data_IF_614313368344
#
_entry.id   IF_614313368344
#
_cell.length_a   1.000
_cell.length_b   1.000
_cell.length_c   1.000
_cell.angle_alpha   90.00
_cell.angle_beta   90.00
_cell.angle_gamma   90.00
#
_symmetry.space_group_name_H-M   'P 1'
#
loop_
_entity.id
_entity.type
_entity.pdbx_description
1 polymer ?
#
# COMPACT_ATOMS: atom_id res chain seq x y z
N UNK A 1 -41.62 -85.44 44.06
CA UNK A 1 -41.32 -84.05 43.94
C UNK A 1 -39.74 -82.92 44.00
N UNK A 2 -39.08 -83.05 43.38
CA UNK A 2 -37.31 -82.89 43.84
C UNK A 2 -37.65 -81.49 43.59
N UNK A 3 -37.44 -80.87 45.23
CA UNK A 3 -37.24 -78.99 45.37
C UNK A 3 -35.89 -79.25 45.06
N UNK A 4 -35.87 -77.91 43.93
CA UNK A 4 -34.35 -77.28 43.64
C UNK A 4 -34.45 -76.61 44.64
N UNK A 5 -33.51 -77.05 45.58
CA UNK A 5 -32.65 -75.93 46.35
C UNK A 5 -31.82 -75.10 45.26
N UNK A 6 -32.10 -73.78 44.74
CA UNK A 6 -31.70 -72.61 44.77
C UNK A 6 -30.05 -72.20 45.94
N UNK A 7 -29.20 -72.96 45.60
CA UNK A 7 -27.93 -72.04 46.15
C UNK A 7 -27.95 -70.88 46.35
N UNK A 8 -27.50 -70.11 47.45
CA UNK A 8 -27.60 -68.78 47.96
C UNK A 8 -26.02 -68.59 47.39
N UNK A 9 -25.51 -68.64 46.54
CA UNK A 9 -24.22 -68.24 45.87
C UNK A 9 -23.89 -66.46 46.25
N UNK A 10 -22.66 -66.52 46.46
CA UNK A 10 -21.61 -64.94 47.10
C UNK A 10 -21.94 -64.37 46.27
N UNK A 11 -23.25 -63.87 45.90
CA UNK A 11 -23.47 -62.73 44.82
C UNK A 11 -23.60 -61.20 45.37
N UNK A 12 -23.11 -60.67 47.28
CA UNK A 12 -23.00 -59.43 47.14
C UNK A 12 -21.60 -58.89 46.94
N UNK A 13 -20.75 -59.54 47.01
CA UNK A 13 -19.23 -59.52 46.55
C UNK A 13 -18.71 -58.71 45.26
N UNK A 14 -19.69 -59.30 44.66
CA UNK A 14 -19.66 -58.86 42.82
C UNK A 14 -19.71 -57.97 42.44
N UNK A 15 -21.26 -57.32 43.28
CA UNK A 15 -21.91 -56.41 43.07
C UNK A 15 -20.89 -54.94 43.30
N UNK A 16 -20.17 -55.19 44.41
CA UNK A 16 -19.37 -54.35 45.07
C UNK A 16 -17.99 -54.49 44.44
N UNK A 17 -17.87 -54.72 43.19
CA UNK A 17 -17.01 -54.67 42.98
C UNK A 17 -16.96 -54.09 41.57
N UNK A 18 -17.65 -54.51 40.68
CA UNK A 18 -18.75 -53.70 39.87
C UNK A 18 -18.51 -52.26 40.12
N UNK A 19 -19.52 -51.87 41.18
CA UNK A 19 -19.27 -50.80 41.13
C UNK A 19 -18.36 -49.84 41.93
N UNK A 20 -17.62 -49.71 42.24
CA UNK A 20 -16.03 -49.66 42.66
C UNK A 20 -15.11 -49.42 41.07
N UNK A 21 -14.85 -50.37 40.46
CA UNK A 21 -14.34 -50.26 39.41
C UNK A 21 -15.66 -49.17 38.14
N UNK A 22 -16.67 -49.11 38.38
CA UNK A 22 -17.20 -48.32 37.56
C UNK A 22 -17.02 -46.80 38.01
N UNK A 23 -17.05 -46.75 39.71
CA UNK A 23 -17.05 -45.41 40.18
C UNK A 23 -15.29 -45.11 39.99
N UNK A 24 -14.89 -45.85 39.96
CA UNK A 24 -13.37 -45.25 39.51
C UNK A 24 -13.03 -45.19 38.24
N UNK A 25 -13.98 -45.29 37.30
CA UNK A 25 -13.39 -45.33 35.94
C UNK A 25 -14.72 -44.30 35.91
N UNK A 26 -15.79 -43.58 35.83
CA UNK A 26 -16.02 -42.25 36.03
C UNK A 26 -15.70 -41.08 37.17
N UNK A 27 -14.69 -41.58 37.90
CA UNK A 27 -14.05 -40.60 38.43
C UNK A 27 -12.56 -39.95 37.54
N UNK A 28 -12.17 -41.04 36.66
CA UNK A 28 -10.74 -40.84 36.31
C UNK A 28 -11.21 -40.23 34.91
N UNK A 29 -12.66 -40.57 34.08
CA UNK A 29 -12.89 -39.86 33.18
C UNK A 29 -13.69 -38.49 32.98
N UNK A 30 -14.06 -37.79 34.25
CA UNK A 30 -14.42 -36.59 34.70
C UNK A 30 -13.07 -35.47 34.85
N UNK A 31 -12.01 -36.28 35.99
CA UNK A 31 -10.63 -35.45 36.20
C UNK A 31 -9.84 -35.43 34.93
N UNK A 32 -9.97 -36.45 34.01
CA UNK A 32 -9.03 -35.88 32.68
C UNK A 32 -10.08 -34.84 31.98
N UNK A 33 -11.52 -34.94 31.97
CA UNK A 33 -12.34 -33.80 31.13
C UNK A 33 -12.05 -32.68 32.22
N UNK A 34 -12.25 -32.16 33.61
CA UNK A 34 -12.19 -31.26 34.01
C UNK A 34 -10.32 -30.33 33.86
N UNK A 35 -9.54 -31.48 33.68
CA UNK A 35 -8.38 -31.22 33.14
C UNK A 35 -7.60 -30.88 31.75
N UNK A 36 -8.44 -31.09 30.94
CA UNK A 36 -8.99 -30.64 29.57
C UNK A 36 -9.29 -29.38 29.48
N UNK A 37 -10.43 -29.07 30.76
CA UNK A 37 -11.11 -27.57 30.60
C UNK A 37 -10.11 -26.57 31.43
N UNK A 38 -9.62 -27.11 32.14
CA UNK A 38 -9.10 -25.92 32.58
C UNK A 38 -7.73 -25.77 31.79
N UNK A 39 -6.70 -26.44 30.85
CA UNK A 39 -6.17 -26.05 29.51
C UNK A 39 -7.00 -25.26 28.76
N UNK A 40 -8.10 -25.18 28.56
CA UNK A 40 -8.83 -24.40 27.43
C UNK A 40 -8.86 -23.03 28.22
N UNK A 41 -8.81 -22.74 29.31
CA UNK A 41 -9.20 -21.20 30.67
C UNK A 41 -7.43 -20.88 30.36
N UNK A 42 -6.46 -21.52 30.46
CA UNK A 42 -5.33 -20.94 30.10
C UNK A 42 -4.48 -20.49 29.06
N UNK A 43 -5.31 -20.65 27.76
CA UNK A 43 -5.07 -20.71 26.39
C UNK A 43 -6.39 -18.94 26.67
N UNK A 44 -5.86 -18.27 25.98
CA UNK A 44 -6.93 -16.94 25.90
C UNK A 44 -6.02 -15.88 25.04
N UNK A 45 -6.79 -15.25 24.00
CA UNK A 45 -6.44 -14.40 23.28
C UNK A 45 -6.88 -12.95 23.88
N UNK A 46 -5.85 -11.98 24.31
CA UNK A 46 -5.96 -10.82 24.51
C UNK A 46 -4.91 -9.63 23.59
N UNK A 47 -5.42 -9.20 22.27
CA UNK A 47 -5.27 -8.02 21.29
C UNK A 47 -4.95 -6.92 22.15
N UNK A 48 -4.18 -6.24 21.47
CA UNK A 48 -4.61 -4.72 22.19
C UNK A 48 -3.94 -3.81 21.21
N UNK A 49 -5.04 -2.62 20.88
CA UNK A 49 -4.59 -1.62 19.88
C UNK A 49 -2.95 -0.43 20.54
N UNK A 50 -1.61 -0.57 20.14
CA UNK A 50 -0.53 0.46 20.81
C UNK A 50 -0.93 1.89 20.37
N UNK A 51 -0.75 1.99 18.99
CA UNK A 51 -0.82 3.22 18.65
C UNK A 51 -2.15 3.09 17.20
N UNK A 52 -2.23 4.54 16.43
CA UNK A 52 -3.02 4.42 15.60
C UNK A 52 -2.58 5.76 14.77
N UNK A 53 -1.85 6.14 13.39
CA UNK A 53 -1.47 6.85 12.77
C UNK A 53 -2.04 6.89 11.57
N UNK A 54 -1.99 7.95 10.88
CA UNK A 54 -2.79 8.31 9.53
C UNK A 54 -2.25 8.93 8.77
N UNK A 55 -1.77 8.85 7.53
CA UNK A 55 -1.47 9.50 5.71
C UNK A 55 -2.30 9.31 4.81
N UNK A 56 -3.24 10.46 4.76
CA UNK A 56 -4.95 10.10 4.41
C UNK A 56 -5.43 9.11 4.03
N UNK A 57 -5.68 8.42 3.16
CA UNK A 57 -5.70 6.70 2.84
C UNK A 57 -4.96 5.42 3.84
N UNK A 58 -3.85 5.88 3.90
CA UNK A 58 -3.00 5.07 4.24
C UNK A 58 -3.07 5.19 6.07
N UNK A 59 -2.86 3.73 6.67
CA UNK A 59 -3.01 4.11 8.19
C UNK A 59 -2.37 2.96 8.63
N UNK A 60 -1.46 3.13 9.68
CA UNK A 60 -0.53 3.02 9.96
C UNK A 60 -0.98 2.51 11.95
N UNK A 61 -1.50 1.01 12.30
CA UNK A 61 -1.80 0.45 13.53
C UNK A 61 -0.60 -0.47 14.48
N UNK A 62 -0.65 -0.02 15.28
CA UNK A 62 0.83 -1.35 16.13
C UNK A 62 -0.85 -2.14 16.70
N UNK A 63 0.02 -3.15 16.73
CA UNK A 63 -1.22 -4.39 17.83
C UNK A 63 0.07 -5.15 18.42
N UNK A 64 -0.56 -5.64 19.58
CA UNK A 64 0.30 -6.04 20.14
C UNK A 64 -0.30 -7.80 20.67
N UNK A 65 0.08 -8.38 21.11
CA UNK A 65 -1.12 -9.81 21.79
C UNK A 65 0.00 -9.85 22.83
N UNK A 66 -1.25 -9.78 24.13
CA UNK A 66 -0.58 -10.00 25.89
C UNK A 66 -1.59 -11.13 25.92
N UNK A 67 -1.57 -12.57 25.20
CA UNK A 67 -2.71 -13.30 25.47
C UNK A 67 -1.46 -14.82 25.17
N UNK A 68 -1.84 -15.56 25.88
CA UNK A 68 -1.04 -17.28 25.38
C UNK A 68 -1.17 -17.69 24.32
N UNK A 69 -1.71 -17.60 23.79
CA UNK A 69 -2.12 -17.98 22.27
C UNK A 69 -2.00 -17.07 20.99
N UNK A 70 -1.19 -17.68 20.10
CA UNK A 70 -1.25 -16.90 18.37
C UNK A 70 -2.55 -16.20 18.51
N UNK A 71 -2.78 -15.60 17.58
CA UNK A 71 -3.67 -14.72 17.36
C UNK A 71 -3.51 -14.38 15.43
N UNK A 72 -4.75 -14.19 14.57
CA UNK A 72 -4.91 -14.36 13.33
C UNK A 72 -5.77 -13.87 13.29
N UNK A 73 -5.51 -12.00 12.69
CA UNK A 73 -6.35 -10.80 12.40
C UNK A 73 -6.77 -10.91 11.01
N UNK A 74 -7.84 -11.62 10.72
CA UNK A 74 -8.71 -11.89 9.43
C UNK A 74 -9.17 -10.51 8.87
N UNK A 75 -9.86 -9.56 9.48
CA UNK A 75 -10.33 -8.71 8.20
C UNK A 75 -10.07 -7.14 9.42
N UNK A 76 -10.40 -5.72 9.23
CA UNK A 76 -10.33 -4.55 9.83
C UNK A 76 -11.44 -3.82 9.10
N UNK A 77 -11.86 -2.70 9.96
CA UNK A 77 -13.28 -2.02 9.50
C UNK A 77 -12.77 -0.55 9.70
N UNK A 78 -13.04 0.06 9.47
CA UNK A 78 -13.70 1.52 9.67
C UNK A 78 -14.62 2.09 9.93
N UNK A 79 -15.06 2.33 11.05
CA UNK A 79 -16.13 2.83 11.54
C UNK A 79 -17.61 1.91 11.51
N UNK A 80 -17.37 0.57 11.29
CA UNK A 80 -17.58 -0.65 11.45
C UNK A 80 -18.63 -0.33 9.89
N UNK A 81 -18.24 0.03 8.89
CA UNK A 81 -18.74 0.50 7.91
C UNK A 81 -17.31 0.30 6.34
N UNK A 82 -16.52 0.32 6.40
CA UNK A 82 -15.01 0.59 5.15
C UNK A 82 -14.51 -0.74 5.55
N UNK A 83 -14.76 -1.76 4.79
CA UNK A 83 -13.71 -2.88 5.11
C UNK A 83 -12.22 -2.14 4.27
N UNK A 84 -11.02 -2.81 5.29
CA UNK A 84 -9.73 -2.14 4.82
C UNK A 84 -8.93 -3.28 4.19
N UNK A 85 -8.11 -2.73 3.29
CA UNK A 85 -7.03 -3.53 3.06
C UNK A 85 -5.53 -3.64 3.78
N UNK A 86 -5.60 -4.94 3.71
CA UNK A 86 -4.05 -5.09 3.98
C UNK A 86 -3.16 -4.46 3.15
N UNK A 87 -2.00 -3.94 3.42
CA UNK A 87 -0.55 -3.39 2.68
C UNK A 87 0.15 -4.07 3.23
N UNK A 88 0.84 -3.79 4.51
CA UNK A 88 1.81 -4.47 5.09
C UNK A 88 1.14 -5.17 6.51
N UNK A 89 2.30 -6.22 7.29
CA UNK A 89 2.03 -6.26 8.09
C UNK A 89 3.69 -6.60 8.86
N UNK A 90 4.36 -6.25 9.96
CA UNK A 90 5.89 -6.49 10.78
C UNK A 90 5.52 -6.83 11.47
N UNK A 91 6.41 -7.80 12.67
CA UNK A 91 6.49 -7.52 12.97
C UNK A 91 7.67 -7.23 14.12
N UNK A 92 7.47 -6.33 15.21
CA UNK A 92 8.60 -5.37 15.89
C UNK A 92 9.74 -6.36 16.55
N UNK A 93 9.54 -7.36 16.65
CA UNK A 93 10.36 -8.22 17.46
C UNK A 93 11.68 -8.60 16.56
N UNK A 94 10.97 -9.73 15.67
CA UNK A 94 12.15 -10.21 15.01
C UNK A 94 11.84 -9.68 13.97
N UNK A 95 11.66 -8.31 13.34
CA UNK A 95 11.55 -7.96 12.13
C UNK A 95 11.23 -8.41 10.66
N UNK A 96 10.77 -9.50 10.84
CA UNK A 96 9.84 -10.77 10.17
C UNK A 96 8.35 -9.93 9.50
N UNK A 97 8.13 -10.30 8.00
CA UNK A 97 6.88 -10.39 7.71
C UNK A 97 5.49 -11.12 8.84
N UNK A 98 4.66 -10.32 9.08
CA UNK A 98 3.46 -11.03 10.04
C UNK A 98 2.41 -11.25 8.89
N UNK A 99 2.27 -11.62 7.71
CA UNK A 99 1.43 -11.74 6.64
C UNK A 99 1.26 -13.03 6.59
N UNK A 100 0.67 -14.15 6.85
CA UNK A 100 0.19 -15.56 6.56
C UNK A 100 -0.74 -15.60 5.42
N UNK A 101 -0.93 -16.68 4.70
CA UNK A 101 -1.99 -17.07 3.12
C UNK A 101 -2.83 -18.12 4.36
N UNK A 102 -4.20 -18.01 4.36
CA UNK A 102 -4.99 -19.25 4.89
C UNK A 102 -5.40 -19.96 4.38
N UNK A 103 -6.64 -20.63 4.00
CA UNK A 103 -6.12 -22.17 3.79
C UNK A 103 -7.19 -21.72 2.57
N UNK A 104 -8.21 -20.20 2.27
CA UNK A 104 -8.81 -19.84 1.59
C UNK A 104 -8.25 -19.02 0.52
N UNK A 105 -7.35 -19.09 0.72
CA UNK A 105 -5.89 -17.88 0.14
C UNK A 105 -5.97 -16.38 0.22
N UNK A 106 -6.85 -16.11 1.86
CA UNK A 106 -6.67 -14.85 1.69
C UNK A 106 -5.25 -14.34 3.26
N UNK A 107 -5.04 -13.42 2.76
CA UNK A 107 -4.18 -12.71 3.80
C UNK A 107 -4.57 -12.65 4.99
N UNK A 108 -3.98 -13.00 6.02
CA UNK A 108 -4.60 -12.83 7.30
C UNK A 108 -2.86 -11.96 8.29
N UNK A 109 -3.33 -11.80 9.46
CA UNK A 109 -2.39 -11.24 10.43
C UNK A 109 -1.92 -12.19 11.39
N UNK A 110 -0.33 -12.64 11.47
CA UNK A 110 -0.56 -13.21 12.53
C UNK A 110 0.71 -12.51 13.63
N UNK A 111 0.20 -12.76 15.10
CA UNK A 111 0.44 -12.31 15.96
C UNK A 111 0.88 -13.52 17.35
N UNK A 112 2.34 -13.44 17.54
CA UNK A 112 2.64 -14.34 18.08
C UNK A 112 2.76 -13.60 20.16
N UNK A 113 2.22 -14.52 20.98
CA UNK A 113 1.99 -14.21 22.36
C UNK A 113 3.61 -13.62 22.57
N UNK A 114 3.05 -11.89 23.08
CA UNK A 114 4.02 -11.10 23.46
C UNK A 114 4.35 -10.13 22.42
N UNK A 115 4.38 -10.53 21.30
CA UNK A 115 4.48 -9.90 20.12
C UNK A 115 3.80 -8.57 19.89
N UNK A 116 4.37 -7.41 19.21
CA UNK A 116 3.84 -6.12 18.66
C UNK A 116 4.19 -6.26 17.35
N UNK A 117 3.13 -5.90 16.55
CA UNK A 117 3.01 -6.30 14.74
C UNK A 117 2.10 -4.79 14.38
N UNK A 118 3.41 -3.94 13.85
CA UNK A 118 3.17 -2.90 13.10
C UNK A 118 1.96 -3.45 11.75
N UNK A 119 1.00 -2.95 11.31
CA UNK A 119 -0.11 -2.96 10.58
C UNK A 119 -0.21 -1.80 9.62
N UNK A 120 0.02 -2.04 8.06
CA UNK A 120 -0.10 -1.06 7.51
C UNK A 120 -1.67 -0.77 6.38
N UNK A 121 -2.24 -0.47 6.37
CA UNK A 121 -3.78 -0.14 6.06
C UNK A 121 -3.61 0.75 4.87
N UNK A 122 -5.03 0.79 3.83
CA UNK A 122 -5.66 1.32 2.96
C UNK A 122 -7.10 1.14 3.56
N UNK A 123 -7.46 2.21 3.06
CA UNK A 123 -8.80 2.72 3.57
C UNK A 123 -9.58 3.46 2.14
N UNK A 124 -10.41 2.66 1.57
CA UNK A 124 -11.09 3.31 0.53
C UNK A 124 -11.89 4.76 0.48
N UNK A 125 -11.50 5.37 1.66
CA UNK A 125 -11.92 6.76 1.98
C UNK A 125 -10.97 7.63 2.78
N UNK A 126 -11.04 9.01 2.37
CA UNK A 126 -10.28 9.93 3.09
C UNK A 126 -10.38 9.89 4.34
N UNK A 127 -9.34 10.37 5.59
CA UNK A 127 -9.60 10.31 6.48
C UNK A 127 -9.14 11.81 7.18
N UNK A 128 -10.11 12.61 7.04
CA UNK A 128 -10.03 13.84 7.91
C UNK A 128 -8.90 14.43 8.87
N UNK A 129 -8.28 15.51 8.88
CA UNK A 129 -7.39 15.67 10.18
C UNK A 129 -8.17 16.29 11.31
N UNK A 130 -8.21 16.17 13.04
CA UNK A 130 -8.83 16.24 14.01
C UNK A 130 -10.24 15.55 13.77
N UNK A 131 -10.05 14.38 13.01
CA UNK A 131 -11.54 13.57 13.32
C UNK A 131 -11.33 12.46 13.75
N UNK A 132 -12.14 11.91 14.78
CA UNK A 132 -12.18 10.97 15.63
C UNK A 132 -12.22 9.75 14.73
N UNK A 133 -11.79 8.78 14.08
CA UNK A 133 -12.04 7.37 13.59
C UNK A 133 -12.03 6.11 14.47
N UNK A 134 -12.92 5.03 14.10
CA UNK A 134 -13.05 3.97 15.17
C UNK A 134 -11.95 2.81 14.19
N UNK A 135 -11.10 2.41 14.03
CA UNK A 135 -10.73 1.05 13.84
C UNK A 135 -11.05 -0.28 14.70
N UNK A 136 -11.47 -1.02 13.81
CA UNK A 136 -12.11 -2.42 14.22
C UNK A 136 -11.54 -3.47 13.39
N UNK A 137 -10.53 -4.23 14.42
CA UNK A 137 -9.83 -5.72 13.93
C UNK A 137 -10.56 -7.20 14.15
N UNK A 138 -11.29 -7.84 13.55
CA UNK A 138 -11.62 -8.95 14.15
C UNK A 138 -10.80 -10.28 13.45
N UNK A 139 -10.35 -11.24 14.91
CA UNK A 139 -9.79 -12.36 14.38
C UNK A 139 -10.49 -13.69 13.73
N UNK A 140 -9.56 -14.98 13.50
CA UNK A 140 -10.39 -16.25 13.30
C UNK A 140 -11.32 -16.64 14.17
N UNK A 141 -10.68 -16.55 15.48
CA UNK A 141 -11.38 -16.39 16.46
C UNK A 141 -13.38 -15.88 16.77
N UNK A 142 -13.01 -14.48 16.57
CA UNK A 142 -14.39 -13.69 16.71
C UNK A 142 -14.12 -12.81 17.38
N UNK A 143 -12.41 -12.78 18.29
CA UNK A 143 -12.87 -11.58 18.98
C UNK A 143 -12.34 -10.23 18.09
N UNK A 144 -13.20 -9.73 18.49
CA UNK A 144 -13.08 -7.73 18.21
C UNK A 144 -12.31 -7.01 19.24
N UNK A 145 -11.33 -6.66 18.15
CA UNK A 145 -10.85 -5.14 19.05
C UNK A 145 -10.80 -3.93 18.52
N UNK A 146 -11.40 -3.06 19.08
CA UNK A 146 -11.17 -1.66 18.28
C UNK A 146 -10.46 -0.69 19.20
N UNK A 147 -10.85 0.59 18.48
CA UNK A 147 -9.69 1.76 19.13
C UNK A 147 -10.17 2.84 18.51
N UNK A 148 -10.21 3.94 19.15
CA UNK A 148 -10.86 5.36 18.54
C UNK A 148 -9.24 5.84 18.54
N UNK A 149 -9.06 6.26 16.71
CA UNK A 149 -7.90 7.25 16.68
C UNK A 149 -8.45 8.83 16.69
N UNK A 150 -7.75 9.47 17.08
CA UNK A 150 -8.08 11.03 16.38
C UNK A 150 -6.64 11.18 15.19
N UNK A 151 -6.92 11.25 14.23
CA UNK A 151 -6.13 11.42 13.22
C UNK A 151 -4.92 12.47 13.95
N UNK A 152 -4.12 12.41 14.16
CA UNK A 152 -2.66 13.14 14.15
C UNK A 152 -1.96 13.75 12.98
N UNK A 153 -1.95 14.59 12.99
CA UNK A 153 -0.96 15.04 11.93
C UNK A 153 0.51 14.38 12.33
N UNK A 154 0.91 13.50 11.89
CA UNK A 154 2.29 12.82 12.17
C UNK A 154 3.17 13.56 12.43
N UNK A 155 3.91 13.33 13.06
CA UNK A 155 5.12 13.61 14.18
C UNK A 155 6.26 14.21 12.68
N UNK A 156 6.23 15.17 12.19
CA UNK A 156 7.41 15.05 11.19
C UNK A 156 6.30 16.34 9.84
N UNK A 157 7.40 17.33 9.69
CA UNK A 157 6.69 17.94 8.33
C UNK A 157 7.13 16.96 7.66
N UNK A 158 5.68 16.17 6.64
CA UNK A 158 6.29 15.66 5.39
C UNK A 158 6.20 16.72 4.40
N UNK A 159 8.02 16.65 4.11
CA UNK A 159 8.31 16.92 2.36
C UNK A 159 7.33 17.16 1.70
N UNK A 160 6.54 18.28 1.66
CA UNK A 160 6.04 18.42 0.10
C UNK A 160 6.80 18.28 -1.07
N UNK A 161 5.85 17.67 -1.98
CA UNK A 161 6.34 17.59 -3.67
C UNK A 161 5.65 18.53 -4.06
N UNK A 162 7.06 18.90 -4.76
CA UNK A 162 6.16 19.60 -6.32
C UNK A 162 6.58 19.48 -7.36
N UNK A 163 6.28 19.24 -8.40
CA UNK A 163 6.34 18.94 -10.14
C UNK A 163 6.07 20.37 -10.40
N UNK A 164 7.32 20.93 -11.38
CA UNK A 164 6.81 21.67 -12.14
C UNK A 164 7.13 21.70 -13.57
N UNK A 165 6.07 22.09 -14.58
CA UNK A 165 6.40 21.80 -16.06
C UNK A 165 5.86 23.07 -16.78
N UNK A 166 6.96 23.55 -17.69
CA UNK A 166 7.14 24.78 -18.61
C UNK A 166 6.31 24.50 -19.99
N UNK A 167 5.68 24.81 -20.32
CA UNK A 167 4.55 24.28 -21.16
C UNK A 167 5.23 25.47 -22.75
N UNK A 168 5.90 25.02 -23.24
CA UNK A 168 5.79 25.37 -24.68
C UNK A 168 7.35 24.70 -25.59
N UNK A 169 6.98 24.74 -26.95
CA UNK A 169 7.89 24.25 -28.24
C UNK A 169 9.25 24.84 -28.06
N UNK A 170 9.51 25.48 -27.34
CA UNK A 170 11.16 26.33 -27.36
C UNK A 170 11.94 25.97 -25.93
N UNK A 171 11.59 24.93 -25.02
CA UNK A 171 11.93 24.92 -23.90
C UNK A 171 12.11 25.99 -22.91
N UNK A 172 12.04 27.22 -23.24
CA UNK A 172 12.31 28.28 -22.95
C UNK A 172 11.33 28.56 -21.17
N UNK A 173 12.40 29.10 -20.08
CA UNK A 173 11.31 29.75 -19.16
C UNK A 173 10.61 31.04 -19.85
N UNK A 174 10.01 31.04 -20.55
CA UNK A 174 9.58 31.96 -21.33
C UNK A 174 7.92 31.36 -21.66
N UNK A 175 7.68 30.12 -21.40
CA UNK A 175 6.57 29.47 -21.45
C UNK A 175 5.43 29.48 -20.24
N UNK A 176 3.95 29.10 -20.67
CA UNK A 176 2.99 29.31 -19.47
C UNK A 176 3.69 28.12 -18.32
N UNK A 177 3.43 28.77 -17.06
CA UNK A 177 4.12 27.12 -16.10
C UNK A 177 3.02 26.81 -15.67
N UNK A 178 3.13 25.35 -15.50
CA UNK A 178 2.06 24.35 -14.45
C UNK A 178 2.58 23.99 -13.23
N UNK A 179 2.02 23.77 -12.08
CA UNK A 179 2.73 23.62 -10.75
C UNK A 179 1.85 23.01 -10.41
N UNK A 180 2.21 21.44 -9.52
CA UNK A 180 1.65 21.16 -8.85
C UNK A 180 2.00 20.64 -7.40
N UNK A 181 1.78 21.06 -6.36
CA UNK A 181 2.24 20.78 -4.87
C UNK A 181 1.17 19.33 -4.72
N UNK A 182 1.94 18.27 -3.52
CA UNK A 182 1.27 17.39 -2.98
C UNK A 182 1.61 17.26 -1.78
N UNK A 183 0.55 17.09 -1.02
CA UNK A 183 1.08 16.43 -0.06
C UNK A 183 0.71 15.28 0.62
N UNK A 184 1.99 14.30 1.02
CA UNK A 184 1.57 13.10 1.27
C UNK A 184 1.09 12.70 2.66
N UNK A 185 0.72 13.67 3.36
CA UNK A 185 0.01 13.53 4.29
C UNK A 185 -1.64 13.27 4.31
N UNK A 186 -1.95 13.83 3.66
CA UNK A 186 -3.26 13.89 3.36
C UNK A 186 -3.71 13.58 1.95
N UNK A 187 -2.60 13.02 0.76
CA UNK A 187 -3.09 12.84 -0.23
C UNK A 187 -3.96 13.88 -1.22
N UNK A 188 -3.51 15.18 -0.77
CA UNK A 188 -4.11 16.31 -1.60
C UNK A 188 -2.93 16.86 -2.46
N UNK A 189 -3.86 17.52 -3.62
CA UNK A 189 -2.91 18.39 -4.67
C UNK A 189 -3.60 19.71 -4.67
N UNK A 190 -2.38 20.28 -4.73
CA UNK A 190 -2.77 21.74 -5.33
C UNK A 190 -1.73 21.97 -6.29
N UNK A 191 -2.85 22.52 -7.56
CA UNK A 191 -2.36 22.24 -9.04
C UNK A 191 -2.32 23.99 -9.59
N UNK A 192 -1.71 24.50 -9.86
CA UNK A 192 -1.54 26.25 -10.17
C UNK A 192 -0.96 26.18 -11.77
N UNK A 193 -1.74 27.17 -12.37
CA UNK A 193 -1.54 27.39 -13.81
C UNK A 193 -1.24 29.10 -13.92
N UNK A 194 -0.09 28.95 -14.44
CA UNK A 194 0.97 30.77 -14.54
C UNK A 194 0.65 30.60 -16.27
N UNK A 195 0.76 32.35 -16.47
CA UNK A 195 1.13 32.59 -17.37
C UNK A 195 2.06 33.06 -18.27
N UNK A 196 2.43 32.99 -19.52
CA UNK A 196 3.75 33.55 -19.72
C UNK A 196 3.97 34.57 -19.13
N UNK A 197 5.61 34.25 -18.50
CA UNK A 197 6.04 35.62 -17.65
C UNK A 197 5.82 37.02 -18.69
N UNK A 198 5.82 37.85 -17.96
CA UNK A 198 5.55 39.04 -18.75
C UNK A 198 7.43 39.41 -18.82
N UNK A 199 7.91 41.19 -19.68
CA UNK A 199 8.80 41.08 -20.02
C UNK A 199 9.77 41.57 -18.54
N UNK A 200 9.60 41.49 -17.21
CA UNK A 200 9.68 41.83 -16.18
C UNK A 200 10.28 40.54 -15.39
N UNK A 201 9.99 39.23 -16.06
CA UNK A 201 10.18 38.23 -15.44
C UNK A 201 9.42 37.11 -14.63
N UNK A 202 8.03 37.81 -14.58
CA UNK A 202 7.09 37.70 -13.63
C UNK A 202 5.97 36.71 -13.84
N UNK A 203 5.10 35.90 -13.29
CA UNK A 203 3.83 35.14 -14.06
C UNK A 203 2.83 35.80 -12.84
N UNK A 204 2.18 35.33 -13.72
CA UNK A 204 0.39 35.92 -13.16
C UNK A 204 -0.24 34.70 -13.01
N UNK A 205 -0.40 34.01 -12.07
CA UNK A 205 -1.83 33.05 -11.42
C UNK A 205 -2.96 32.99 -12.25
N UNK A 206 -2.84 32.14 -13.38
CA UNK A 206 -4.15 32.26 -13.69
C UNK A 206 -5.77 31.03 -13.41
N UNK A 207 -4.82 30.10 -12.47
CA UNK A 207 -5.69 29.53 -12.38
C UNK A 207 -5.45 28.29 -10.66
N UNK A 208 -6.19 28.14 -9.98
CA UNK A 208 -5.75 26.83 -8.57
C UNK A 208 -6.90 26.11 -8.71
N UNK A 209 -6.27 25.16 -8.84
CA UNK A 209 -7.42 23.59 -8.03
C UNK A 209 -6.88 22.94 -7.11
N UNK A 210 -7.60 22.53 -6.15
CA UNK A 210 -7.36 21.83 -4.83
C UNK A 210 -7.97 20.37 -5.33
N UNK A 211 -7.49 19.38 -5.07
CA UNK A 211 -8.20 18.23 -4.51
C UNK A 211 -7.63 16.88 -4.27
N UNK A 212 -8.51 16.11 -4.05
CA UNK A 212 -7.86 14.47 -3.42
C UNK A 212 -7.41 13.74 -5.05
N UNK A 213 -5.76 13.11 -4.57
CA UNK A 213 -5.45 12.42 -5.54
C UNK A 213 -6.20 11.17 -5.63
N UNK A 214 -5.90 10.54 -6.39
CA UNK A 214 -6.22 8.80 -6.81
C UNK A 214 -5.29 8.09 -6.20
N UNK A 215 -5.25 7.66 -5.46
CA UNK A 215 -4.45 6.39 -4.30
C UNK A 215 -4.67 4.94 -4.81
N UNK A 216 -4.17 4.11 -5.44
CA UNK A 216 -4.13 3.10 -5.71
C UNK A 216 -3.27 2.05 -5.23
N UNK A 217 -3.67 1.16 -4.51
CA UNK A 217 -2.87 -0.04 -3.39
C UNK A 217 -3.34 -0.74 -4.27
N UNK A 218 -2.99 -1.73 -5.31
CA UNK A 218 -2.82 -2.98 -5.71
C UNK A 218 -1.96 -3.85 -5.19
N UNK A 219 -2.57 -5.15 -4.81
CA UNK A 219 -2.01 -6.00 -4.55
C UNK A 219 -1.67 -7.59 -6.34
N UNK A 220 -2.45 -6.91 -7.39
CA UNK A 220 -2.40 -7.37 -8.45
C UNK A 220 -1.65 -6.43 -9.60
N UNK A 221 -0.65 -7.29 -10.09
CA UNK A 221 0.20 -6.53 -10.96
C UNK A 221 -0.54 -5.72 -12.07
N UNK A 222 -1.59 -5.50 -12.34
CA UNK A 222 -2.96 -4.82 -13.13
C UNK A 222 -3.33 -3.93 -12.91
N UNK A 223 -4.13 -2.91 -13.46
CA UNK A 223 -4.61 -1.98 -13.29
C UNK A 223 -5.42 -1.35 -14.53
N UNK A 224 -6.28 -1.33 -14.91
CA UNK A 224 -6.83 -0.75 -16.13
C UNK A 224 -8.18 0.01 -15.37
N UNK A 225 -8.23 1.55 -15.91
CA UNK A 225 -9.10 2.37 -16.06
C UNK A 225 -9.96 2.76 -16.62
N UNK A 226 -11.35 2.67 -16.22
CA UNK A 226 -12.46 2.70 -17.10
C UNK A 226 -12.63 4.42 -17.39
N UNK A 227 -12.63 5.07 -16.28
CA UNK A 227 -12.98 6.73 -16.04
C UNK A 227 -11.54 7.08 -16.21
N UNK A 228 -11.29 7.75 -17.39
CA UNK A 228 -9.52 8.79 -16.76
C UNK A 228 -10.19 9.68 -15.45
N UNK A 229 -8.77 9.50 -14.57
CA UNK A 229 -8.61 10.33 -13.31
C UNK A 229 -9.20 11.83 -13.84
N UNK A 230 -10.13 12.14 -12.65
CA UNK A 230 -10.26 14.00 -12.08
C UNK A 230 -9.58 14.81 -11.88
N UNK A 231 -8.16 14.13 -11.31
CA UNK A 231 -6.59 14.95 -10.79
C UNK A 231 -5.92 14.90 -12.05
N UNK A 232 -4.67 16.02 -11.90
CA UNK A 232 -3.76 15.69 -12.33
C UNK A 232 -2.86 14.58 -12.41
N UNK A 233 -2.87 13.88 -11.31
CA UNK A 233 -1.78 12.57 -10.90
C UNK A 233 -2.48 11.35 -10.48
N UNK A 234 -2.28 10.31 -10.82
CA UNK A 234 -2.52 9.26 -9.83
C UNK A 234 -1.21 8.41 -8.93
N UNK A 235 -1.33 8.09 -7.72
CA UNK A 235 -0.66 7.05 -7.14
C UNK A 235 -0.62 6.16 -6.62
N UNK A 236 0.23 5.62 -7.22
CA UNK A 236 0.20 4.08 -7.62
C UNK A 236 1.35 3.49 -5.78
N UNK A 237 1.04 3.28 -4.51
CA UNK A 237 1.65 2.47 -3.88
C UNK A 237 2.25 1.10 -4.06
N UNK A 238 3.29 1.14 -3.75
CA UNK A 238 4.33 -0.73 -3.64
C UNK A 238 3.75 -1.00 -2.40
N UNK A 239 3.31 -2.19 -2.81
CA UNK A 239 2.94 -3.33 -1.80
C UNK A 239 4.39 -3.99 -0.89
N UNK A 240 5.11 -3.70 -1.80
CA UNK A 240 6.18 -4.65 -1.31
C UNK A 240 7.37 -3.72 -0.88
N UNK A 241 7.47 -2.44 -0.68
CA UNK A 241 8.15 -1.46 0.47
C UNK A 241 9.27 -2.38 0.75
N UNK A 242 10.10 -2.40 0.65
CA UNK A 242 11.82 -2.86 1.40
C UNK A 242 11.70 -4.14 1.26
N UNK A 243 10.89 -5.02 0.52
CA UNK A 243 10.97 -6.49 0.84
C UNK A 243 11.55 -7.35 -0.20
N UNK A 244 11.10 -6.84 -1.36
CA UNK A 244 11.31 -7.31 -2.72
C UNK A 244 11.52 -6.57 -3.78
N UNK A 245 11.61 -6.90 -4.63
CA UNK A 245 11.43 -6.15 -6.06
C UNK A 245 10.24 -6.10 -6.37
N UNK A 246 9.61 -5.29 -7.07
CA UNK A 246 7.33 -5.44 -7.81
C UNK A 246 7.56 -4.95 -9.05
N UNK A 247 6.72 -5.54 -9.84
CA UNK A 247 6.49 -4.87 -10.94
C UNK A 247 4.67 -4.59 -10.78
N UNK A 248 5.27 -3.46 -11.42
CA UNK A 248 3.35 -3.05 -11.55
C UNK A 248 3.37 -2.64 -13.17
N UNK A 249 1.98 -3.03 -13.20
CA UNK A 249 1.81 -3.21 -15.07
C UNK A 249 0.51 -2.06 -15.07
N UNK A 250 0.46 -0.77 -15.26
CA UNK A 250 -0.60 -0.40 -16.29
C UNK A 250 -1.31 -0.72 -17.52
N UNK A 251 -2.60 -0.71 -17.30
CA UNK A 251 -2.96 -1.07 -18.12
C UNK A 251 -4.13 -0.12 -18.97
N UNK A 252 -3.59 0.38 -19.76
CA UNK A 252 -4.30 1.69 -21.02
C UNK A 252 -5.86 1.41 -20.49
N UNK A 253 -6.93 2.45 -20.73
CA UNK A 253 -8.01 2.37 -20.69
C UNK A 253 -8.39 2.06 -22.07
N UNK A 254 -7.57 1.92 -22.84
CA UNK A 254 -8.05 2.30 -24.44
C UNK A 254 -8.15 0.99 -25.22
N UNK A 255 -10.13 0.26 -24.52
CA UNK A 255 -10.37 -0.41 -24.88
C UNK A 255 -10.77 -0.24 -26.56
N UNK A 256 -10.62 -0.52 -27.71
CA UNK A 256 -11.28 -0.59 -28.63
C UNK A 256 -11.56 0.37 -29.70
N UNK A 257 -9.86 1.09 -30.14
CA UNK A 257 -9.93 2.23 -31.44
C UNK A 257 -9.13 3.51 -30.52
N UNK A 258 -7.97 3.02 -29.98
CA UNK A 258 -7.37 3.55 -29.90
C UNK A 258 -6.00 3.99 -31.18
N UNK A 259 -6.07 4.85 -31.47
CA UNK A 259 -4.89 4.98 -32.72
C UNK A 259 -3.46 4.03 -32.08
N UNK A 260 -3.24 4.28 -31.14
CA UNK A 260 -1.61 3.75 -30.52
C UNK A 260 -2.05 2.44 -29.52
N UNK A 261 -2.60 1.26 -29.83
CA UNK A 261 -2.63 0.33 -29.51
C UNK A 261 -0.94 -0.57 -28.80
N UNK A 262 0.38 -0.01 -28.94
CA UNK A 262 1.49 -0.41 -28.29
C UNK A 262 1.41 0.19 -26.63
N UNK A 263 0.87 0.94 -26.74
CA UNK A 263 0.86 1.68 -25.01
C UNK A 263 -0.08 0.91 -24.06
N UNK A 264 -0.63 -0.14 -24.76
CA UNK A 264 -1.84 -0.97 -24.09
C UNK A 264 -1.26 -1.08 -22.28
N UNK A 265 -0.11 -1.76 -22.14
CA UNK A 265 0.14 -2.18 -20.98
C UNK A 265 1.87 -1.49 -20.92
N UNK A 266 2.03 -1.25 -19.77
CA UNK A 266 3.28 -0.65 -19.37
C UNK A 266 3.80 -1.14 -18.07
N UNK A 267 4.39 -1.85 -17.73
CA UNK A 267 5.20 -2.27 -16.54
C UNK A 267 6.22 -1.48 -16.40
N UNK A 268 6.70 -1.00 -14.94
CA UNK A 268 7.24 -0.67 -14.24
C UNK A 268 8.35 -1.81 -13.20
N UNK A 269 9.49 -2.00 -13.51
CA UNK A 269 10.21 -2.93 -12.52
C UNK A 269 10.43 -1.63 -11.06
N UNK A 270 10.08 -2.01 -9.96
CA UNK A 270 10.13 -1.47 -8.72
C UNK A 270 11.39 -1.94 -7.94
N UNK A 271 13.11 -2.15 -8.31
CA UNK A 271 13.65 -2.43 -7.70
C UNK A 271 13.40 -2.75 -5.93
N UNK A 272 14.01 -3.25 -4.86
CA UNK A 272 14.02 -3.70 -3.01
C UNK A 272 14.84 -2.21 -3.09
N UNK A 273 13.89 -1.30 -2.33
CA UNK A 273 14.55 -0.28 -1.50
C UNK A 273 15.21 -0.64 0.17
N UNK A 274 16.33 -0.98 0.68
CA UNK A 274 16.06 -0.89 2.15
C UNK A 274 15.82 0.15 2.63
N UNK A 275 15.35 -0.16 3.95
CA UNK A 275 14.72 0.89 4.88
C UNK A 275 13.26 1.16 3.92
N UNK A 276 12.52 1.18 2.87
CA UNK A 276 11.19 1.47 2.32
C UNK A 276 10.58 1.52 3.55
N UNK A 277 9.91 2.36 3.66
CA UNK A 277 8.65 3.12 4.81
C UNK A 277 7.39 2.36 4.10
N UNK A 278 6.74 1.43 4.26
CA UNK A 278 5.23 0.65 3.95
C UNK A 278 4.42 1.95 3.87
N UNK A 279 3.58 2.15 2.38
CA UNK A 279 2.48 3.14 2.19
C UNK A 279 3.16 4.14 2.07
N UNK A 280 4.59 4.65 1.95
CA UNK A 280 5.38 5.63 1.32
C UNK A 280 6.55 5.77 0.50
N UNK A 281 6.27 4.36 -0.27
CA UNK A 281 7.21 3.76 -1.30
C UNK A 281 6.35 4.16 -2.50
N UNK A 282 6.18 4.75 -3.94
CA UNK A 282 4.93 4.98 -4.56
C UNK A 282 5.26 5.91 -5.89
N UNK A 283 4.83 5.35 -6.98
CA UNK A 283 4.60 6.28 -8.26
C UNK A 283 3.97 7.35 -8.18
N UNK A 284 4.69 7.98 -8.81
CA UNK A 284 3.93 9.06 -9.65
C UNK A 284 3.65 9.43 -10.32
N UNK A 285 2.45 9.36 -11.36
CA UNK A 285 1.68 9.37 -12.69
C UNK A 285 1.07 10.69 -13.06
N UNK A 286 2.19 11.51 -13.98
CA UNK A 286 1.44 12.90 -14.14
C UNK A 286 1.29 13.12 -15.69
N UNK A 287 -0.03 13.94 -15.50
CA UNK A 287 -0.32 14.00 -16.77
C UNK A 287 -0.15 16.06 -16.88
N UNK A 288 0.80 16.76 -17.60
CA UNK A 288 1.27 17.79 -18.03
C UNK A 288 0.65 18.91 -18.31
N UNK A 289 -0.59 18.32 -19.47
CA UNK A 289 -1.39 18.98 -20.27
C UNK A 289 -2.88 19.27 -19.39
N UNK A 290 -3.27 18.93 -18.19
CA UNK A 290 -4.23 19.25 -17.45
C UNK A 290 -4.65 20.20 -17.28
N UNK A 291 -6.14 20.54 -17.88
CA UNK A 291 -6.14 21.90 -17.70
C UNK A 291 -7.68 22.49 -16.84
N UNK A 292 -7.66 21.27 -16.23
CA UNK A 292 -8.52 21.50 -14.94
C UNK A 292 -9.42 20.40 -15.19
N UNK A 293 -10.65 19.98 -13.90
CA UNK A 293 -11.53 18.81 -13.89
C UNK A 293 -12.64 18.99 -14.72
N UNK A 294 -12.93 19.63 -15.55
CA UNK A 294 -14.05 19.65 -16.44
C UNK A 294 -12.63 19.78 -17.96
N UNK A 295 -12.18 19.52 -18.35
CA UNK A 295 -11.25 19.72 -19.38
C UNK A 295 -10.69 18.19 -19.77
N UNK A 296 -11.55 17.35 -20.93
CA UNK A 296 -11.68 16.27 -21.33
C UNK A 296 -11.23 16.42 -22.52
N UNK A 297 -9.55 16.91 -22.29
CA UNK A 297 -8.65 16.34 -23.30
C UNK A 297 -8.63 14.07 -23.17
N UNK A 298 -9.88 13.91 -22.54
CA UNK A 298 -10.07 12.13 -22.20
C UNK A 298 -9.91 11.39 -23.56
N UNK A 299 -9.19 12.26 -24.30
CA UNK A 299 -8.94 11.07 -25.67
C UNK A 299 -7.31 10.33 -26.17
N UNK A 300 -6.60 10.87 -24.77
CA UNK A 300 -5.34 10.05 -24.57
C UNK A 300 -5.08 9.35 -23.11
N UNK A 301 -5.45 7.99 -23.42
CA UNK A 301 -5.56 6.70 -22.09
C UNK A 301 -3.72 7.15 -21.28
N UNK A 302 -3.30 7.43 -22.29
CA UNK A 302 -1.10 7.74 -21.52
C UNK A 302 -0.85 9.21 -20.88
N UNK A 303 -1.68 10.14 -21.06
CA UNK A 303 -1.72 11.24 -20.29
C UNK A 303 -0.91 11.53 -18.88
N UNK A 304 -1.38 10.23 -18.41
CA UNK A 304 -1.02 10.53 -16.80
C UNK A 304 0.56 9.29 -16.79
N UNK A 305 0.74 8.42 -18.20
CA UNK A 305 2.14 7.78 -17.78
C UNK A 305 3.13 9.11 -18.90
N UNK A 306 2.70 10.19 -18.93
CA UNK A 306 4.51 10.73 -19.70
C UNK A 306 5.21 10.81 -18.60
N UNK A 307 4.81 11.30 -17.72
CA UNK A 307 6.06 11.39 -16.92
C UNK A 307 5.40 10.60 -15.13
N UNK A 308 6.04 9.16 -15.17
CA UNK A 308 6.68 8.34 -13.77
C UNK A 308 7.79 8.47 -13.00
N UNK A 309 7.82 9.13 -11.76
CA UNK A 309 8.20 9.40 -11.01
C UNK A 309 8.04 8.23 -9.73
N UNK A 310 9.43 7.42 -9.12
CA UNK A 310 8.53 6.66 -7.75
C UNK A 310 9.46 7.60 -7.18
N UNK A 311 8.63 8.00 -5.87
CA UNK A 311 9.18 8.82 -4.65
C UNK A 311 9.54 7.60 -3.12
N UNK A 312 10.63 7.21 -2.27
CA UNK A 312 10.55 6.62 -1.21
C UNK A 312 10.99 7.08 -0.38
N UNK A 313 9.92 7.33 0.60
CA UNK A 313 10.68 7.55 2.06
C UNK A 313 11.15 6.50 3.12
N UNK A 314 12.75 7.02 3.27
CA UNK A 314 13.28 5.47 4.22
C UNK A 314 13.07 5.45 5.70
N UNK A 315 12.96 5.06 6.73
CA UNK A 315 13.00 5.02 8.07
C UNK A 315 14.12 5.52 8.95
N UNK A 316 15.05 6.11 7.96
CA UNK A 316 16.30 7.56 8.50
C UNK A 316 15.45 8.90 8.19
N UNK A 317 14.53 8.70 7.58
CA UNK A 317 13.39 10.21 7.24
C UNK A 317 14.00 10.82 5.72
N UNK A 318 14.91 10.32 5.01
CA UNK A 318 15.76 10.29 3.84
C UNK A 318 14.41 10.01 2.68
N UNK A 319 13.88 10.87 1.73
CA UNK A 319 13.13 10.70 0.51
C UNK A 319 14.70 10.36 -0.44
N UNK A 320 14.35 9.09 -1.15
CA UNK A 320 14.70 8.80 -2.54
C UNK A 320 13.95 9.14 -3.59
N UNK A 321 14.35 9.68 -4.81
CA UNK A 321 13.45 9.55 -6.10
C UNK A 321 14.07 8.78 -7.06
N UNK A 322 13.37 8.24 -8.04
CA UNK A 322 13.52 7.69 -9.30
C UNK A 322 12.89 8.09 -10.68
N UNK A 323 13.10 8.58 -11.45
CA UNK A 323 12.90 8.68 -13.05
C UNK A 323 12.74 7.54 -12.99
N UNK A 324 11.24 7.02 -14.10
CA UNK A 324 11.40 5.57 -15.00
C UNK A 324 11.03 6.41 -16.29
N UNK A 325 10.06 7.23 -16.30
CA UNK A 325 9.76 8.28 -17.70
C UNK A 325 9.86 9.59 -17.81
N UNK A 326 9.92 10.07 -18.71
CA UNK A 326 9.44 11.52 -18.54
C UNK A 326 10.00 12.02 -20.12
N UNK A 327 8.88 11.88 -20.55
CA UNK A 327 8.75 12.17 -22.23
C UNK A 327 8.10 13.68 -22.37
N UNK A 328 7.75 13.53 -23.53
CA UNK A 328 6.97 15.10 -23.59
C UNK A 328 7.71 16.29 -24.45
N UNK A 329 7.32 17.43 -25.45
CA UNK A 329 7.80 18.86 -25.88
C UNK A 329 7.81 19.46 -24.56
N UNK A 330 8.16 19.41 -22.96
CA UNK A 330 7.77 20.13 -21.56
C UNK A 330 9.49 20.59 -20.97
N UNK A 331 9.68 21.53 -20.41
CA UNK A 331 10.72 21.34 -19.56
C UNK A 331 10.21 20.67 -17.89
N UNK A 332 10.76 20.17 -17.29
CA UNK A 332 9.95 19.47 -15.99
C UNK A 332 10.94 20.09 -14.98
N UNK A 333 10.59 20.08 -13.55
CA UNK A 333 11.39 19.95 -12.44
C UNK A 333 10.25 18.96 -11.23
N UNK A 334 11.14 18.67 -10.47
CA UNK A 334 11.16 17.64 -9.53
C UNK A 334 11.36 18.15 -8.33
N UNK A 335 10.89 18.78 -6.91
CA UNK A 335 11.35 19.47 -5.77
C UNK A 335 10.63 18.54 -4.93
N UNK A 336 11.26 18.45 -3.66
CA UNK A 336 11.08 18.17 -2.38
C UNK A 336 11.36 18.90 -1.27
N UNK A 337 10.08 19.48 -0.77
CA UNK A 337 9.95 20.90 0.01
C UNK A 337 10.47 22.18 -0.56
N UNK A 338 12.00 22.40 -1.05
CA UNK A 338 12.36 23.89 -1.23
C UNK A 338 14.02 23.38 -1.97
N UNK A 339 13.93 22.13 -2.08
CA UNK A 339 15.58 21.68 -2.87
C UNK A 339 14.73 20.39 -4.11
N UNK A 340 15.34 21.34 -4.79
CA UNK A 340 15.51 20.52 -6.65
C UNK A 340 15.84 19.17 -6.49
N UNK A 341 15.56 17.95 -6.95
CA UNK A 341 15.84 17.25 -7.36
C UNK A 341 16.63 16.70 -8.27
N UNK A 342 15.86 17.04 -9.37
CA UNK A 342 15.88 16.61 -10.61
C UNK A 342 15.37 17.82 -11.51
N UNK A 343 16.53 18.06 -12.58
CA UNK A 343 15.40 18.69 -14.09
C UNK A 343 15.57 17.71 -15.28
N UNK A 344 14.52 18.00 -15.95
CA UNK A 344 14.31 17.18 -17.43
C UNK A 344 14.49 18.50 -18.13
N UNK A 345 15.03 18.90 -19.56
CA UNK A 345 15.74 19.64 -20.10
C UNK A 345 14.14 19.35 -20.95
N UNK A 346 14.08 20.56 -21.76
CA UNK A 346 12.60 20.53 -22.87
C UNK A 346 13.36 19.67 -24.28
N UNK A 347 12.24 18.68 -24.85
CA UNK A 347 12.44 17.87 -25.97
C UNK A 347 13.48 16.37 -25.30
N UNK A 348 14.43 16.75 -24.26
CA UNK A 348 14.82 15.78 -23.72
C UNK A 348 13.55 14.44 -23.43
N UNK A 349 14.17 13.09 -23.74
CA UNK A 349 13.34 11.95 -23.54
C UNK A 349 13.76 11.09 -22.00
N UNK A 350 13.44 10.68 -21.06
CA UNK A 350 14.01 9.83 -20.11
C UNK A 350 12.90 8.84 -19.85
N UNK A 351 13.73 7.79 -20.77
CA UNK A 351 13.13 6.47 -21.25
C UNK A 351 14.03 5.34 -20.75
N UNK A 352 13.74 4.76 -19.26
CA UNK A 352 14.95 3.38 -18.76
C UNK A 352 14.42 2.97 -18.74
N UNK A 353 14.64 1.46 -19.87
CA UNK A 353 14.02 0.78 -20.27
C UNK A 353 14.74 -0.43 -20.94
N UNK A 354 14.34 -2.18 -20.44
CA UNK A 354 15.69 -3.03 -20.26
C UNK A 354 15.45 -3.30 -21.73
N UNK A 355 16.26 -2.34 -22.93
CA UNK A 355 15.49 -3.15 -24.71
C UNK A 355 15.91 -4.83 -24.55
N UNK A 356 14.96 -5.49 -24.87
CA UNK A 356 14.77 -7.07 -24.89
C UNK A 356 16.10 -7.19 -25.70
N UNK A 357 15.92 -9.07 -26.35
CA UNK A 357 17.37 -9.45 -26.79
C UNK A 357 17.33 -9.01 -27.85
N UNK A 358 16.20 -8.62 -29.06
CA UNK A 358 16.56 -8.45 -30.29
C UNK A 358 17.16 -6.70 -30.30
N UNK A 359 17.60 -5.76 -29.32
CA UNK A 359 17.75 -4.61 -29.38
C UNK A 359 19.70 -4.16 -28.81
N UNK A 360 19.77 -5.29 -28.02
CA UNK A 360 21.63 -5.46 -28.85
C UNK A 360 22.38 -4.96 -27.06
N UNK A 361 21.30 -4.68 -25.51
CA UNK A 361 21.81 -4.41 -24.34
C UNK A 361 21.17 -3.53 -23.48
N UNK A 362 21.74 -3.50 -22.59
CA UNK A 362 21.18 -2.26 -21.44
C UNK A 362 21.04 -1.51 -22.48
N UNK A 363 20.23 -0.23 -21.84
CA UNK A 363 20.87 1.38 -22.61
C UNK A 363 21.81 1.84 -21.43
N UNK A 364 22.79 1.90 -21.54
CA UNK A 364 23.81 2.02 -20.33
C UNK A 364 23.71 3.90 -20.93
N UNK A 365 23.36 4.68 -21.22
CA UNK A 365 23.26 5.96 -21.77
C UNK A 365 22.06 6.73 -21.65
N UNK A 366 21.96 7.53 -20.45
CA UNK A 366 20.89 8.33 -20.29
C UNK A 366 20.26 9.59 -21.62
N UNK A 367 20.62 9.40 -22.67
CA UNK A 367 21.09 10.06 -24.05
C UNK A 367 20.92 9.68 -24.87
N UNK A 368 20.06 8.28 -24.73
CA UNK A 368 20.18 7.28 -26.17
C UNK A 368 18.41 7.37 -26.18
N UNK A 369 17.79 7.56 -27.84
CA UNK A 369 16.29 7.78 -27.96
C UNK A 369 15.98 6.37 -28.14
N UNK A 370 15.46 5.62 -27.08
CA UNK A 370 14.99 4.41 -26.86
C UNK A 370 13.39 4.98 -27.01
N UNK A 371 12.85 4.55 -28.52
CA UNK A 371 11.48 5.20 -28.92
C UNK A 371 10.50 4.60 -27.96
N UNK A 372 9.68 4.83 -27.53
CA UNK A 372 8.43 4.29 -26.53
C UNK A 372 8.08 2.91 -26.99
N UNK A 373 8.27 2.80 -28.41
CA UNK A 373 7.54 1.79 -29.10
C UNK A 373 7.70 0.26 -28.99
N UNK A 374 9.06 0.53 -28.16
CA UNK A 374 9.56 -1.10 -28.26
C UNK A 374 9.70 -1.29 -26.94
N UNK A 375 9.26 -0.52 -26.12
CA UNK A 375 10.03 -1.26 -24.97
C UNK A 375 8.17 -1.43 -23.71
N UNK A 376 8.45 -3.11 -23.53
CA UNK A 376 7.24 -3.43 -22.67
C UNK A 376 7.87 -3.54 -21.03
N UNK A 377 9.01 -2.75 -20.92
CA UNK A 377 9.35 -3.11 -19.45
C UNK A 377 10.38 -2.10 -18.83
N UNK A 378 9.88 -1.24 -17.92
CA UNK A 378 10.91 0.12 -17.99
C UNK A 378 11.22 -0.07 -16.38
N UNK A 379 12.79 0.33 -16.65
CA UNK A 379 13.66 0.35 -15.26
C UNK A 379 14.08 1.47 -14.45
N UNK A 380 14.40 1.88 -13.32
CA UNK A 380 14.76 2.87 -13.07
C UNK A 380 15.62 3.71 -13.72
N UNK A 381 16.30 4.96 -13.97
CA UNK A 381 17.19 5.52 -14.54
C UNK A 381 18.57 4.95 -13.71
N UNK A 382 19.71 5.07 -13.55
CA UNK A 382 21.17 4.10 -12.67
C UNK A 382 21.68 5.72 -12.60
N UNK A 383 21.49 6.77 -13.96
CA UNK A 383 21.88 7.94 -13.50
C UNK A 383 21.20 9.41 -12.34
N UNK A 384 20.25 8.78 -12.10
CA UNK A 384 19.50 9.96 -11.65
C UNK A 384 18.83 9.56 -10.03
N UNK A 385 19.74 8.43 -9.39
CA UNK A 385 19.56 8.35 -7.69
C UNK A 385 20.17 9.57 -7.58
N UNK A 386 18.94 10.58 -6.64
CA UNK A 386 19.04 11.66 -6.20
C UNK A 386 18.86 11.33 -4.88
N UNK A 387 19.95 10.50 -3.66
CA UNK A 387 19.66 11.29 -2.12
C UNK A 387 19.42 12.63 -1.41
N UNK A 388 18.06 12.33 -0.96
CA UNK A 388 17.64 13.61 -0.19
C UNK A 388 19.04 13.98 0.91
#
# INVERSE_FOLDING_TARGET
MKMIRLRRGDAPSFVVVIILAVSIAITIAATYWLSNIATLFTRYEDLRFVYFDNYGPIVEIGIVNKGTVTSYIKTCWLNDKYRVDIIDAVDKTTSETAIQIDEDNQPQIVIEPGHTVTVWLHIPVYLDAGIAYKIKCVTTTGLEIYRHGKTTKPIGKSEKIKLVAYAGFSGEENNPMREIEIDPLTWTFTYRYYSEPNPDGERTLLATYTGQIQVLVRTSEAYTTQVNPSSPLVIVINPKAGKEDWNFTWHGACQTGCPWPWHANLTFYLPKIDDAVPGMDFLILWEDQWDGPGYSYAGDCYSWLDHVVRVTWKKNGKAEVRVYHASGGYMHEFWIENKKLYTKDHGEVIDCCECGPSCGGICNSCTGTCTFNSCGYYIPCPCLLIGG
#
